data_IF_059358632829
#
_entry.id   IF_059358632829
#
_cell.length_a   1.000
_cell.length_b   1.000
_cell.length_c   1.000
_cell.angle_alpha   90.00
_cell.angle_beta   90.00
_cell.angle_gamma   90.00
#
_symmetry.space_group_name_H-M   'P 1'
#
loop_
_entity.id
_entity.type
_entity.pdbx_description
1 polymer ?
#
# COMPACT_ATOMS: atom_id res chain seq x y z
N UNK A 1 12.52 -9.47 -14.36
CA UNK A 1 11.34 -8.33 -13.83
C UNK A 1 11.68 -7.52 -13.05
N UNK A 2 11.70 -6.02 -13.07
CA UNK A 2 12.50 -5.21 -12.14
C UNK A 2 11.13 -5.46 -11.00
N UNK A 3 11.97 -5.11 -9.83
CA UNK A 3 10.95 -4.92 -8.20
C UNK A 3 10.29 -3.77 -8.61
N UNK A 4 8.67 -3.93 -8.05
CA UNK A 4 8.63 -2.61 -7.08
C UNK A 4 9.32 -2.11 -6.25
N UNK A 5 9.35 -0.31 -6.52
CA UNK A 5 10.08 0.61 -5.46
C UNK A 5 8.83 1.27 -5.02
N UNK A 6 9.44 1.76 -3.19
CA UNK A 6 8.47 2.37 -2.11
C UNK A 6 9.22 3.96 -2.56
N UNK A 7 8.16 4.51 -2.17
CA UNK A 7 8.94 6.45 -2.11
C UNK A 7 7.83 6.98 -1.50
N UNK A 8 8.39 7.78 -0.48
CA UNK A 8 7.67 8.62 0.64
C UNK A 8 7.83 9.67 0.23
N UNK A 9 6.82 10.42 0.48
CA UNK A 9 6.48 11.87 0.33
C UNK A 9 7.17 12.91 1.40
N UNK A 10 8.41 12.55 1.54
CA UNK A 10 9.48 13.48 2.47
C UNK A 10 9.57 14.69 2.12
N UNK A 11 8.81 15.68 3.20
CA UNK A 11 8.95 17.43 3.59
C UNK A 11 10.62 17.55 3.01
N UNK A 12 10.53 18.74 2.30
CA UNK A 12 11.58 19.68 1.40
C UNK A 12 11.89 18.56 -0.36
N UNK A 13 11.51 17.35 0.16
CA UNK A 13 12.10 16.75 -1.46
C UNK A 13 10.99 16.26 -2.54
N UNK A 14 9.89 16.39 -1.73
CA UNK A 14 8.34 16.08 -2.85
C UNK A 14 8.48 16.15 -3.95
N UNK A 15 8.98 17.40 -4.65
CA UNK A 15 9.49 17.44 -6.11
C UNK A 15 10.14 16.43 -6.76
N UNK A 16 11.53 16.29 -6.20
CA UNK A 16 12.52 15.23 -6.77
C UNK A 16 11.81 14.00 -6.64
N UNK A 17 11.07 13.18 -5.53
CA UNK A 17 10.20 12.51 -5.39
C UNK A 17 9.28 11.73 -6.69
N UNK A 18 8.81 13.06 -7.27
CA UNK A 18 7.91 12.82 -8.59
C UNK A 18 8.89 12.93 -9.62
N UNK A 19 10.33 13.64 -10.11
CA UNK A 19 10.84 13.27 -10.75
C UNK A 19 11.44 11.77 -10.83
N UNK A 20 11.71 11.92 -9.13
CA UNK A 20 12.25 10.10 -9.46
C UNK A 20 11.41 9.24 -9.47
N UNK A 21 10.10 9.32 -9.60
CA UNK A 21 8.70 8.19 -9.70
C UNK A 21 8.88 8.32 -11.00
N UNK A 22 8.78 9.34 -11.83
CA UNK A 22 8.83 9.23 -13.70
C UNK A 22 10.26 8.38 -14.22
N UNK A 23 11.12 8.97 -13.32
CA UNK A 23 12.29 8.00 -14.22
C UNK A 23 12.52 6.31 -13.24
N UNK A 24 11.81 6.18 -12.42
CA UNK A 24 11.43 4.44 -12.17
C UNK A 24 10.67 3.88 -13.21
N UNK A 25 9.79 4.65 -13.75
CA UNK A 25 8.72 4.44 -14.97
C UNK A 25 9.67 3.89 -16.06
N UNK A 26 10.27 4.95 -16.40
CA UNK A 26 11.28 4.97 -17.62
C UNK A 26 12.22 4.13 -17.43
N UNK A 27 12.88 3.51 -16.11
CA UNK A 27 13.63 2.24 -16.42
C UNK A 27 13.13 1.02 -16.47
N UNK A 28 11.68 1.10 -16.20
CA UNK A 28 10.83 -0.49 -16.28
C UNK A 28 10.35 -1.58 -14.95
N UNK A 29 10.62 -0.50 -13.95
CA UNK A 29 10.06 -1.16 -12.51
C UNK A 29 8.68 -1.47 -12.29
N UNK A 30 8.02 -2.37 -11.80
CA UNK A 30 6.57 -2.40 -12.23
C UNK A 30 5.79 -2.44 -11.30
N UNK A 31 6.18 -0.89 -10.39
CA UNK A 31 5.11 -0.53 -9.54
C UNK A 31 5.88 0.41 -8.62
N UNK A 32 5.18 1.19 -8.19
CA UNK A 32 5.55 2.52 -7.27
C UNK A 32 4.45 2.40 -5.63
N UNK A 33 5.02 1.96 -4.90
CA UNK A 33 4.16 1.68 -3.48
C UNK A 33 5.13 3.09 -2.50
N UNK A 34 3.35 3.54 -2.14
CA UNK A 34 3.96 5.08 -0.88
C UNK A 34 3.61 4.41 0.23
N UNK A 35 4.46 4.10 1.38
CA UNK A 35 4.35 4.01 2.80
C UNK A 35 3.81 5.32 3.69
N UNK A 36 3.45 5.04 4.62
CA UNK A 36 1.94 6.16 5.61
C UNK A 36 3.49 7.24 5.75
N UNK A 37 4.40 7.58 5.60
CA UNK A 37 4.99 8.72 5.89
C UNK A 37 4.72 9.58 4.85
N UNK A 38 4.18 10.71 5.52
CA UNK A 38 3.56 11.93 4.87
C UNK A 38 1.96 11.53 4.33
N UNK A 39 1.76 12.54 3.65
CA UNK A 39 0.80 11.84 2.98
C UNK A 39 0.65 11.13 1.43
N UNK A 40 0.67 9.60 1.77
CA UNK A 40 0.85 9.01 0.34
C UNK A 40 -0.18 8.59 -0.61
N UNK A 41 -1.74 9.06 -0.43
CA UNK A 41 -2.46 9.44 -1.03
C UNK A 41 -2.17 10.57 -1.92
N UNK A 42 -2.03 11.76 -1.51
CA UNK A 42 -1.13 12.82 -2.15
C UNK A 42 -0.47 13.06 -2.76
N UNK A 43 0.75 11.50 -2.74
CA UNK A 43 1.62 11.75 -3.07
C UNK A 43 1.33 10.36 -4.40
N UNK A 44 0.29 9.33 -4.41
CA UNK A 44 -0.78 8.84 -5.26
C UNK A 44 -1.09 9.37 -6.60
N UNK A 45 -2.02 10.72 -6.21
CA UNK A 45 -2.47 11.57 -6.92
C UNK A 45 -1.24 12.30 -7.75
N UNK A 46 0.06 12.31 -7.12
CA UNK A 46 0.96 13.43 -7.87
C UNK A 46 2.18 12.51 -8.87
N UNK A 47 1.73 11.15 -8.80
CA UNK A 47 2.17 10.18 -9.14
C UNK A 47 1.35 9.90 -10.48
N UNK A 48 0.18 9.77 -10.40
CA UNK A 48 -0.76 9.60 -11.45
C UNK A 48 -0.68 10.78 -12.39
N UNK A 49 -0.20 12.19 -12.27
CA UNK A 49 0.06 12.77 -13.27
C UNK A 49 1.21 13.27 -14.15
N UNK A 50 2.64 12.67 -13.11
CA UNK A 50 4.04 12.36 -13.98
C UNK A 50 4.15 10.94 -14.47
N UNK A 51 3.19 9.82 -14.38
CA UNK A 51 3.33 8.80 -14.90
C UNK A 51 2.22 7.97 -15.77
N UNK A 52 2.23 7.46 -16.65
CA UNK A 52 1.75 7.02 -17.63
C UNK A 52 1.36 5.24 -18.06
N UNK A 53 2.10 4.63 -17.19
CA UNK A 53 1.66 3.16 -17.50
C UNK A 53 1.81 1.98 -16.30
N UNK A 54 3.06 2.89 -15.31
CA UNK A 54 3.60 1.72 -14.15
C UNK A 54 2.13 2.18 -13.42
N UNK A 55 2.11 0.86 -12.66
CA UNK A 55 1.16 0.82 -11.64
C UNK A 55 1.71 1.29 -10.25
N UNK A 56 0.92 1.62 -9.90
CA UNK A 56 1.23 2.19 -8.20
C UNK A 56 -0.01 2.22 -7.40
N UNK A 57 0.13 2.65 -6.11
CA UNK A 57 -0.59 2.50 -4.82
C UNK A 57 -0.36 2.96 -3.41
N UNK A 58 -0.64 2.74 -2.23
CA UNK A 58 -0.81 3.22 -1.06
C UNK A 58 0.27 2.08 -0.75
N UNK A 59 0.87 1.53 0.55
CA UNK A 59 1.64 0.38 0.95
C UNK A 59 2.02 0.74 2.60
N UNK A 60 0.97 1.27 3.26
CA UNK A 60 -0.61 1.77 3.23
C UNK A 60 -1.11 2.91 3.94
N UNK A 61 -2.34 3.50 3.28
CA UNK A 61 -2.80 4.09 3.97
C UNK A 61 -3.45 3.80 5.34
N UNK A 62 -3.28 4.14 6.63
CA UNK A 62 -4.12 3.61 7.78
C UNK A 62 -5.30 4.36 7.52
N UNK A 63 -6.54 3.28 8.38
CA UNK A 63 -8.08 3.54 8.30
C UNK A 63 -8.41 4.98 9.41
N UNK A 64 -7.42 4.67 10.02
CA UNK A 64 -7.73 5.83 11.54
C UNK A 64 -7.73 7.46 10.82
N UNK A 65 -6.66 7.47 9.52
CA UNK A 65 -6.19 8.94 9.41
C UNK A 65 -7.53 9.74 8.58
N UNK A 66 -8.34 8.80 8.04
CA UNK A 66 -9.34 9.91 6.71
C UNK A 66 -11.14 8.89 7.40
N UNK A 67 -11.79 9.83 7.18
CA UNK A 67 -13.01 9.31 6.74
C UNK A 67 -12.97 8.24 5.76
N UNK A 68 -14.06 7.29 5.78
CA UNK A 68 -14.25 6.49 4.50
C UNK A 68 -14.48 6.91 3.70
N UNK A 69 -15.71 7.87 3.19
CA UNK A 69 -16.37 8.51 2.46
C UNK A 69 -15.38 9.77 1.74
N UNK A 70 -14.39 10.59 2.39
CA UNK A 70 -13.73 11.24 1.93
C UNK A 70 -12.35 10.23 1.03
N UNK A 71 -12.07 9.50 2.00
CA UNK A 71 -11.19 8.20 0.99
C UNK A 71 -11.56 7.77 -0.05
N UNK A 72 -12.85 7.14 -0.18
CA UNK A 72 -13.32 6.29 -1.66
C UNK A 72 -13.29 7.82 -2.23
N UNK A 73 -13.90 9.01 -2.25
CA UNK A 73 -14.17 10.45 -3.10
C UNK A 73 -12.28 10.09 -3.95
N UNK A 74 -11.49 10.52 -2.53
CA UNK A 74 -9.89 10.69 -3.64
C UNK A 74 -9.65 9.72 -4.12
N UNK A 75 -9.78 8.20 -3.76
CA UNK A 75 -9.41 7.19 -4.35
C UNK A 75 -9.62 7.17 -5.74
N UNK A 76 -11.34 7.27 -6.15
CA UNK A 76 -11.88 7.16 -7.14
C UNK A 76 -11.24 8.11 -8.18
N UNK A 77 -11.03 9.29 -7.86
CA UNK A 77 -10.77 9.99 -8.57
C UNK A 77 -9.37 9.89 -9.20
N UNK A 78 -8.41 9.33 -8.41
CA UNK A 78 -7.04 8.88 -8.84
C UNK A 78 -7.34 7.63 -9.59
N UNK A 79 -7.83 6.96 -9.15
CA UNK A 79 -8.35 5.56 -9.98
C UNK A 79 -8.95 5.85 -11.91
N UNK A 80 -9.73 7.12 -11.64
CA UNK A 80 -9.88 7.86 -13.01
C UNK A 80 -8.52 8.24 -13.55
N UNK A 81 -8.51 9.24 -12.92
CA UNK A 81 -7.49 10.23 -13.70
C UNK A 81 -6.00 9.63 -14.36
N UNK A 82 -6.02 8.06 -13.65
CA UNK A 82 -4.66 6.88 -13.70
C UNK A 82 -5.23 6.07 -14.56
N UNK A 83 -6.35 6.25 -15.31
CA UNK A 83 -6.70 4.82 -16.30
C UNK A 83 -6.30 3.33 -15.51
N UNK A 84 -7.27 3.44 -14.17
CA UNK A 84 -7.23 2.14 -13.37
C UNK A 84 -5.78 1.99 -13.00
N UNK A 85 -4.86 2.00 -13.12
CA UNK A 85 -3.26 1.90 -12.49
C UNK A 85 -2.99 2.11 -10.93
N UNK A 86 -4.26 2.66 -10.37
CA UNK A 86 -3.78 2.88 -9.08
C UNK A 86 -4.31 1.51 -8.41
N UNK A 87 -3.69 1.46 -7.06
CA UNK A 87 -4.32 -0.31 -5.92
C UNK A 87 -4.29 1.15 -4.46
N UNK A 88 -5.45 0.62 -4.20
CA UNK A 88 -5.16 1.68 -2.32
C UNK A 88 -4.84 0.30 -1.21
N UNK A 89 -4.17 0.69 -1.19
CA UNK A 89 -3.57 -0.51 0.25
C UNK A 89 -4.06 0.52 0.98
N UNK A 90 -4.81 -0.54 2.11
CA UNK A 90 -5.14 0.23 3.86
C UNK A 90 -4.73 -0.97 4.76
N UNK A 91 -4.61 -0.44 5.55
CA UNK A 91 -4.41 -1.25 7.51
C UNK A 91 -4.61 -0.10 8.41
N UNK A 92 -4.61 -1.14 9.53
CA UNK A 92 -4.68 -0.42 11.08
C UNK A 92 -2.95 0.00 10.96
N UNK A 93 -2.82 1.17 12.15
CA UNK A 93 -1.35 1.07 12.64
C UNK A 93 -1.45 0.48 13.90
N UNK A 94 0.06 0.99 14.25
CA UNK A 94 0.34 0.09 15.79
C UNK A 94 0.57 1.17 16.91
N UNK A 95 -0.01 0.71 17.91
CA UNK A 95 0.06 1.64 19.00
C UNK A 95 0.91 2.72 19.45
N UNK A 96 2.06 2.74 19.23
CA UNK A 96 2.56 4.15 18.87
C UNK A 96 2.38 5.39 18.25
N UNK A 97 1.67 4.81 16.94
CA UNK A 97 1.23 5.66 16.05
C UNK A 97 -0.42 6.41 16.81
N UNK A 98 -0.80 5.29 17.48
CA UNK A 98 -2.20 5.53 18.18
C UNK A 98 -2.39 6.71 18.78
N UNK A 99 -1.14 6.30 19.80
CA UNK A 99 -0.96 6.91 20.95
C UNK A 99 -0.55 8.40 21.08
N UNK A 100 0.49 8.71 19.73
CA UNK A 100 0.04 9.96 19.06
C UNK A 100 -0.83 10.94 18.65
N UNK A 101 -1.38 9.78 17.97
CA UNK A 101 -2.76 11.01 17.64
C UNK A 101 -4.10 10.96 18.13
N UNK A 102 -3.67 10.35 19.37
CA UNK A 102 -4.90 10.17 20.34
C UNK A 102 -6.08 9.31 19.48
N UNK A 103 -5.42 8.30 19.00
CA UNK A 103 -6.63 7.38 18.16
C UNK A 103 -6.90 6.05 19.21
N UNK A 104 -8.78 6.24 19.54
CA UNK A 104 -8.62 4.77 19.96
C UNK A 104 -8.83 3.66 18.83
N UNK A 105 -8.75 2.85 18.64
CA UNK A 105 -8.85 1.83 18.29
C UNK A 105 -10.00 0.80 18.49
N UNK A 106 -10.65 0.28 17.44
CA UNK A 106 -11.32 -0.87 17.71
C UNK A 106 -10.94 -1.91 17.66
N UNK A 107 -11.34 -2.92 17.45
CA UNK A 107 -11.01 -4.61 16.58
C UNK A 107 -10.94 -4.38 15.38
N UNK A 108 -9.08 -4.95 14.51
CA UNK A 108 -8.14 -4.39 13.68
C UNK A 108 -9.46 -4.94 12.66
N UNK A 109 -9.83 -6.56 12.69
CA UNK A 109 -10.94 -7.14 11.72
C UNK A 109 -12.12 -6.32 11.55
N UNK A 110 -12.71 -6.04 12.08
CA UNK A 110 -14.30 -5.47 12.50
C UNK A 110 -13.99 -3.91 11.72
N UNK A 111 -12.81 -3.30 12.32
CA UNK A 111 -12.91 -1.96 11.66
C UNK A 111 -11.96 -1.45 10.36
N UNK A 112 -11.75 -2.59 9.80
CA UNK A 112 -11.20 -2.92 8.56
C UNK A 112 -12.26 -3.35 7.67
N UNK A 113 -13.05 -4.54 8.11
CA UNK A 113 -14.43 -4.87 7.39
C UNK A 113 -15.72 -3.41 7.29
N UNK A 114 -15.70 -2.86 8.34
CA UNK A 114 -16.37 -1.37 8.81
C UNK A 114 -16.04 -0.56 7.51
N UNK A 115 -15.06 -0.16 7.30
CA UNK A 115 -14.71 0.75 6.26
C UNK A 115 -14.29 0.80 4.92
N UNK A 116 -13.68 -0.76 4.62
CA UNK A 116 -14.15 -1.20 3.32
C UNK A 116 -15.86 -1.24 2.85
N UNK A 117 -16.49 -1.43 3.64
CA UNK A 117 -17.77 -1.10 3.42
C UNK A 117 -18.65 -0.23 3.41
N UNK A 118 -18.72 0.69 3.97
CA UNK A 118 -18.11 2.27 4.17
C UNK A 118 -18.08 3.01 2.92
N UNK A 119 -16.83 2.21 2.22
CA UNK A 119 -16.11 3.09 0.97
C UNK A 119 -17.00 2.69 0.17
N UNK A 120 -17.34 1.29 0.03
CA UNK A 120 -18.39 1.03 -1.07
C UNK A 120 -19.26 1.22 -1.44
N UNK A 121 -19.80 1.28 -0.06
CA UNK A 121 -21.37 2.01 -0.29
C UNK A 121 -21.11 3.35 -0.70
N UNK A 122 -20.07 4.40 0.05
CA UNK A 122 -19.93 5.50 -0.66
C UNK A 122 -19.92 5.83 -2.44
N UNK A 123 -18.74 4.86 -3.12
CA UNK A 123 -18.43 4.24 -4.20
C UNK A 123 -19.94 4.90 -5.54
N UNK A 124 -20.87 4.62 -4.86
CA UNK A 124 -21.92 5.11 -6.16
C UNK A 124 -21.96 6.59 -5.73
N UNK A 125 -21.72 7.34 -4.90
CA UNK A 125 -21.70 8.65 -5.38
C UNK A 125 -20.67 9.42 -6.03
N UNK A 126 -19.20 8.72 -5.75
CA UNK A 126 -17.83 9.23 -6.13
C UNK A 126 -17.48 8.42 -7.39
N UNK A 127 -18.07 7.12 -7.83
CA UNK A 127 -17.28 6.55 -8.91
C UNK A 127 -16.71 5.74 -8.66
N UNK A 128 -16.34 4.63 -9.91
CA UNK A 128 -15.14 3.23 -9.54
C UNK A 128 -14.04 3.60 -8.23
N UNK A 129 -14.11 2.68 -7.30
CA UNK A 129 -12.75 2.88 -6.11
C UNK A 129 -11.79 1.62 -7.02
N UNK A 130 -10.73 1.90 -7.04
CA UNK A 130 -9.61 1.14 -7.16
C UNK A 130 -9.41 -0.42 -6.60
N UNK A 131 -8.63 -1.37 -7.03
CA UNK A 131 -8.81 -2.51 -6.47
C UNK A 131 -7.97 -2.20 -4.82
N UNK A 132 -9.27 -3.14 -3.74
CA UNK A 132 -8.61 -2.37 -2.53
C UNK A 132 -7.39 -3.56 -2.08
N UNK A 133 -6.27 -3.28 -1.39
CA UNK A 133 -4.95 -4.60 -0.90
C UNK A 133 -4.91 -3.87 0.53
N UNK A 134 -5.07 -5.30 1.39
CA UNK A 134 -5.19 -4.94 3.11
C UNK A 134 -3.71 -5.57 3.53
N UNK A 135 -2.95 -4.39 4.39
CA UNK A 135 -2.05 -4.75 4.78
C UNK A 135 -2.29 -6.04 6.07
N UNK A 136 -1.38 -7.20 5.98
CA UNK A 136 -1.59 -8.20 6.30
C UNK A 136 -0.32 -8.62 7.47
N UNK A 137 -0.75 -9.45 8.52
CA UNK A 137 0.29 -9.69 9.61
C UNK A 137 0.42 -10.94 9.85
N UNK A 138 -0.78 -11.52 10.08
CA UNK A 138 -1.65 -12.70 10.54
C UNK A 138 -2.43 -13.80 9.81
N UNK A 139 -2.52 -14.52 10.24
CA UNK A 139 -3.99 -15.53 9.40
C UNK A 139 -4.87 -14.93 9.31
N UNK A 140 -5.56 -14.29 10.43
CA UNK A 140 -6.98 -13.95 10.20
C UNK A 140 -6.82 -12.61 9.36
N UNK A 141 -6.31 -11.95 9.07
CA UNK A 141 -5.84 -10.94 8.39
C UNK A 141 -6.02 -11.08 7.33
N UNK A 142 -5.47 -12.36 6.36
CA UNK A 142 -5.05 -12.87 5.27
C UNK A 142 -6.13 -13.62 4.79
N UNK A 143 -7.33 -14.19 5.98
CA UNK A 143 -8.39 -14.61 5.68
C UNK A 143 -8.93 -13.51 5.08
N UNK A 144 -9.30 -12.81 5.82
CA UNK A 144 -10.05 -11.47 5.77
C UNK A 144 -9.56 -10.69 4.34
N UNK A 145 -8.41 -10.55 3.92
CA UNK A 145 -7.84 -10.05 2.64
C UNK A 145 -8.83 -11.05 1.64
N UNK A 146 -8.50 -11.92 1.49
CA UNK A 146 -9.21 -13.03 0.74
C UNK A 146 -10.74 -12.86 0.08
N UNK A 147 -10.86 -12.49 1.39
CA UNK A 147 -12.61 -12.49 1.64
C UNK A 147 -13.69 -11.11 1.02
N UNK A 148 -12.61 -10.39 1.35
CA UNK A 148 -13.31 -8.55 0.43
C UNK A 148 -12.15 -7.90 0.60
N UNK A 149 -11.04 -8.43 -0.10
CA UNK A 149 -10.04 -7.33 -1.13
C UNK A 149 -9.36 -8.06 -2.17
N UNK A 150 -8.64 -7.13 -3.16
CA UNK A 150 -7.62 -7.20 -4.12
C UNK A 150 -6.58 -8.14 -4.13
N UNK A 151 -6.34 -7.97 -2.62
CA UNK A 151 -5.03 -8.37 -2.77
C UNK A 151 -4.24 -8.23 -1.43
N UNK A 152 -2.93 -8.87 -0.64
CA UNK A 152 -2.41 -8.99 0.65
C UNK A 152 -1.26 -8.04 0.65
N UNK A 153 -0.62 -7.11 1.20
CA UNK A 153 0.92 -7.12 1.54
C UNK A 153 1.15 -7.10 2.64
N UNK A 154 2.61 -7.31 3.04
CA UNK A 154 3.30 -7.81 4.38
C UNK A 154 3.93 -6.61 4.44
N UNK A 155 4.74 -6.51 5.22
CA UNK A 155 5.77 -5.51 5.62
C UNK A 155 6.70 -6.32 6.72
N UNK A 156 7.90 -5.87 6.06
CA UNK A 156 9.47 -6.69 6.35
C UNK A 156 9.03 -7.75 6.88
N UNK A 157 8.10 -8.91 6.37
CA UNK A 157 7.99 -10.42 6.40
C UNK A 157 9.26 -11.29 5.79
N UNK A 158 9.79 -12.37 6.99
CA UNK A 158 10.81 -12.88 6.69
C UNK A 158 10.25 -13.80 5.41
N UNK A 159 11.21 -14.67 4.19
CA UNK A 159 11.33 -15.16 3.57
C UNK A 159 10.40 -16.12 3.64
N UNK A 160 10.81 -17.01 5.11
CA UNK A 160 10.34 -17.97 5.83
C UNK A 160 8.07 -17.56 5.94
N UNK A 161 8.07 -16.69 6.86
CA UNK A 161 7.07 -16.67 7.24
C UNK A 161 5.98 -15.88 6.69
N UNK A 162 6.45 -15.17 5.37
CA UNK A 162 6.00 -14.81 3.73
C UNK A 162 5.70 -16.12 3.31
N UNK A 163 6.46 -17.04 2.49
CA UNK A 163 5.75 -17.86 2.60
C UNK A 163 4.64 -19.14 3.26
N UNK A 164 4.91 -18.81 4.36
CA UNK A 164 4.29 -19.85 4.75
C UNK A 164 2.67 -19.19 5.03
N UNK A 165 2.75 -17.47 5.18
CA UNK A 165 1.50 -16.80 4.99
C UNK A 165 0.57 -16.81 3.59
N UNK A 166 1.50 -17.25 2.71
CA UNK A 166 1.04 -16.60 1.42
C UNK A 166 0.39 -18.72 0.85
N UNK A 167 1.28 -19.65 1.58
CA UNK A 167 0.51 -20.86 1.55
C UNK A 167 -0.82 -21.09 2.22
N UNK A 168 -1.22 -19.97 3.01
CA UNK A 168 -2.95 -19.94 3.88
C UNK A 168 -3.98 -19.54 2.73
N UNK A 169 -3.33 -18.70 1.63
CA UNK A 169 -4.16 -17.96 0.28
C UNK A 169 -4.53 -19.36 -0.36
N UNK A 170 -5.88 -19.16 -0.65
CA UNK A 170 -6.30 -20.71 -1.68
C UNK A 170 -5.41 -20.62 -2.73
N UNK A 171 -5.27 -21.98 -3.56
CA UNK A 171 -4.74 -22.14 -4.38
C UNK A 171 -5.29 -20.97 -5.99
N UNK A 172 -6.44 -20.95 -6.03
CA UNK A 172 -6.97 -20.47 -6.91
C UNK A 172 -6.59 -19.10 -6.81
N UNK A 173 -7.33 -18.75 -5.63
CA UNK A 173 -7.24 -17.16 -5.65
C UNK A 173 -5.57 -16.62 -5.96
N UNK A 174 -4.52 -17.26 -5.00
CA UNK A 174 -3.05 -16.98 -5.58
C UNK A 174 -3.00 -17.09 -7.14
N UNK A 175 -3.68 -18.19 -8.01
CA UNK A 175 -3.21 -17.77 -9.38
C UNK A 175 -4.24 -17.30 -10.34
N UNK A 176 -5.15 -15.96 -9.39
CA UNK A 176 -5.67 -15.19 -9.83
C UNK A 176 -4.76 -13.68 -9.95
N UNK A 177 -5.54 -12.55 -10.12
CA UNK A 177 -5.36 -11.27 -10.42
C UNK A 177 -5.08 -10.43 -8.92
N UNK A 178 -5.08 -11.71 -7.94
CA UNK A 178 -5.20 -11.08 -6.74
C UNK A 178 -3.69 -10.70 -5.85
N UNK A 179 -3.52 -9.45 -5.70
CA UNK A 179 -2.07 -8.86 -5.62
C UNK A 179 -1.59 -9.57 -4.07
N UNK A 180 -0.24 -9.90 -4.65
CA UNK A 180 0.73 -10.82 -3.04
C UNK A 180 1.96 -9.54 -3.52
N UNK A 181 2.36 -8.91 -2.16
CA UNK A 181 3.45 -7.71 -1.79
C UNK A 181 3.99 -7.76 -0.35
N UNK A 182 5.35 -7.86 -0.35
CA UNK A 182 6.20 -8.12 0.83
C UNK A 182 6.87 -6.51 0.63
N UNK A 183 6.65 -5.70 1.63
CA UNK A 183 7.61 -4.32 1.53
C UNK A 183 8.88 -4.80 2.36
N UNK A 184 10.09 -4.86 1.48
CA UNK A 184 11.31 -5.00 2.07
C UNK A 184 12.40 -4.04 2.66
N UNK A 185 12.47 -3.28 3.36
CA UNK A 185 13.30 -2.62 3.51
C UNK A 185 15.07 -2.99 2.71
N UNK A 186 15.38 -1.57 2.00
CA UNK A 186 16.73 -2.18 1.56
C UNK A 186 17.51 -1.07 1.53
N UNK A 187 18.62 -1.49 1.66
CA UNK A 187 19.95 -0.36 1.28
C UNK A 187 21.08 -0.91 0.30
N UNK A 188 20.81 0.11 -0.70
CA UNK A 188 21.50 -0.63 -1.31
C UNK A 188 23.28 1.07 -1.33
N UNK A 189 24.45 -0.03 -1.32
CA UNK A 189 25.72 0.29 -1.18
C UNK A 189 26.41 -0.99 -1.84
N UNK A 190 27.48 -0.67 -2.14
CA UNK A 190 28.83 -1.04 -3.10
C UNK A 190 29.40 -1.85 -2.03
N UNK A 191 29.38 -2.18 -1.03
CA UNK A 191 30.03 -2.93 -0.12
C UNK A 191 29.04 -3.74 0.77
N UNK A 192 29.31 -4.82 0.75
CA UNK A 192 27.96 -6.25 1.10
C UNK A 192 27.64 -5.71 2.68
N UNK A 193 29.24 -6.04 3.59
CA UNK A 193 29.11 -6.09 5.07
C UNK A 193 28.34 -3.85 5.75
N UNK A 194 28.24 -3.33 4.87
CA UNK A 194 28.38 -2.33 5.12
C UNK A 194 26.63 -1.85 4.90
N UNK A 195 26.15 -2.18 4.22
CA UNK A 195 24.99 -2.44 3.52
C UNK A 195 23.85 -3.09 4.42
N UNK A 196 24.67 -3.95 5.02
CA UNK A 196 23.81 -4.90 6.23
C UNK A 196 23.73 -4.46 7.45
N UNK A 197 25.13 -3.82 7.68
CA UNK A 197 25.22 -2.85 8.99
C UNK A 197 24.46 -1.77 9.16
N UNK A 198 24.17 -1.10 7.72
CA UNK A 198 22.92 0.35 7.89
C UNK A 198 21.27 -0.50 8.12
N UNK A 199 21.33 -1.52 7.24
CA UNK A 199 19.80 -2.07 7.38
C UNK A 199 19.40 -2.72 8.55
N UNK A 200 19.95 -3.10 9.59
CA UNK A 200 20.15 -3.15 10.78
C UNK A 200 20.01 -2.36 12.22
N UNK A 201 19.88 -1.35 11.38
CA UNK A 201 19.40 0.17 12.16
C UNK A 201 18.47 1.00 11.40
N UNK A 202 17.84 0.43 10.51
CA UNK A 202 16.08 0.86 10.22
C UNK A 202 15.41 -0.47 10.80
#
# INVERSE_FOLDING_TARGET
TMPAISLAAVSGRRQQTLDIAAEIERRGFTGIYCPSMGDCVALCQSIASVTNEITFGTSVQPIYFRNPEDLAATAAFIHEISNGRFRLGIGVTHGPVHQRLGITPGKPLADIRDYVAAMEQAASHHGELPPIVLATLRIKMVELSVDISAGAVWANASRNDFNNSVADIPEDVQNSDFFIGNMIPTVIDPYREAGAARNRKT
#
